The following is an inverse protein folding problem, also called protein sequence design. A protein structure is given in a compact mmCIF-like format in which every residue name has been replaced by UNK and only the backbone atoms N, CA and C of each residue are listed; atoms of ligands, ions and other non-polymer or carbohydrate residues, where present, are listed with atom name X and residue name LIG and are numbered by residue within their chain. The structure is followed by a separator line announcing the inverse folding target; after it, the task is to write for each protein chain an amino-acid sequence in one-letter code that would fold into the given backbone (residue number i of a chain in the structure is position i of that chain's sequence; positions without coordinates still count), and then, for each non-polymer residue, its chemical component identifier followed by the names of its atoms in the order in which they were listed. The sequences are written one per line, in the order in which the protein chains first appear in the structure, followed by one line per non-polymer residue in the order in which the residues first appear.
data_IF_321304962548
#
_entry.id   IF_321304962548
#
_cell.length_a   1.000
_cell.length_b   1.000
_cell.length_c   1.000
_cell.angle_alpha   90.00
_cell.angle_beta   90.00
_cell.angle_gamma   90.00
#
_symmetry.space_group_name_H-M   'P 1'
#
loop_
_entity.id
_entity.type
_entity.pdbx_description
1 polymer ?
#
# COMPACT_ATOMS: atom_id res chain seq x y z
N UNK A 1 -28.31 2.56 9.01
CA UNK A 1 -27.38 2.86 7.80
C UNK A 1 -26.39 2.29 7.57
N UNK A 2 -25.95 1.70 6.18
CA UNK A 2 -24.66 0.77 5.76
C UNK A 2 -23.93 1.66 4.40
N UNK A 3 -22.28 1.65 4.82
CA UNK A 3 -21.41 2.00 3.67
C UNK A 3 -21.64 1.78 2.42
N UNK A 4 -22.07 -0.02 2.30
CA UNK A 4 -21.87 -1.09 1.41
C UNK A 4 -23.34 -1.37 1.17
N UNK A 5 -23.67 -1.84 0.18
CA UNK A 5 -24.71 -2.57 -0.44
C UNK A 5 -24.76 -3.73 -0.09
N UNK A 6 -24.27 -4.58 1.03
CA UNK A 6 -23.96 -6.05 1.70
C UNK A 6 -25.28 -5.63 2.48
N UNK A 7 -26.47 -5.90 2.04
CA UNK A 7 -27.77 -5.77 2.95
C UNK A 7 -28.59 -7.08 3.00
N UNK A 8 -28.05 -8.12 3.03
CA UNK A 8 -28.44 -9.44 2.70
C UNK A 8 -28.96 -10.28 4.03
N UNK A 9 -28.43 -9.85 4.89
CA UNK A 9 -27.90 -10.37 6.07
C UNK A 9 -29.33 -9.12 7.00
N UNK A 10 -29.27 -8.35 6.58
CA UNK A 10 -30.51 -7.23 7.30
C UNK A 10 -32.16 -7.20 6.39
N UNK A 11 -32.00 -7.82 5.36
CA UNK A 11 -33.07 -7.53 4.32
C UNK A 11 -33.91 -9.37 4.98
N UNK A 12 -33.37 -10.04 4.83
CA UNK A 12 -33.20 -11.45 4.38
C UNK A 12 -33.57 -12.53 5.85
N UNK A 13 -33.04 -11.94 6.69
CA UNK A 13 -33.50 -12.47 8.31
C UNK A 13 -34.84 -12.12 8.63
N UNK A 14 -35.31 -13.12 8.96
CA UNK A 14 -36.57 -13.18 9.47
C UNK A 14 -36.41 -12.98 10.75
N UNK A 15 -35.57 -13.43 11.54
CA UNK A 15 -35.41 -13.57 13.03
C UNK A 15 -35.03 -11.75 13.61
N UNK A 16 -34.61 -11.24 12.56
CA UNK A 16 -34.18 -9.79 12.82
C UNK A 16 -35.33 -8.70 12.72
N UNK A 17 -36.03 -8.89 11.73
CA UNK A 17 -37.47 -8.27 11.30
C UNK A 17 -38.32 -9.11 10.88
N UNK A 18 -39.46 -9.04 11.68
CA UNK A 18 -40.55 -9.81 11.28
C UNK A 18 -40.84 -9.19 9.90
N UNK A 19 -41.17 -7.74 9.52
CA UNK A 19 -41.52 -7.01 8.74
C UNK A 19 -40.23 -6.78 7.75
N UNK A 20 -40.02 -6.85 6.92
CA UNK A 20 -38.62 -6.43 6.15
C UNK A 20 -38.38 -5.02 6.35
N UNK A 21 -37.80 -4.63 6.28
CA UNK A 21 -37.44 -2.66 6.81
C UNK A 21 -37.39 -2.13 5.18
N UNK A 22 -37.98 -1.00 4.69
CA UNK A 22 -37.53 -0.49 3.76
C UNK A 22 -35.93 0.42 2.77
N UNK A 23 -36.02 -0.30 1.82
CA UNK A 23 -34.45 0.04 1.54
C UNK A 23 -34.23 1.39 0.47
N UNK A 24 -33.68 2.25 0.81
CA UNK A 24 -34.11 3.43 0.32
C UNK A 24 -32.12 3.07 -0.36
N UNK A 25 -31.80 3.03 -1.42
CA UNK A 25 -30.52 3.04 -2.43
C UNK A 25 -30.10 4.05 -2.88
N UNK A 26 -28.80 5.30 -2.39
CA UNK A 26 -28.74 6.61 -2.94
C UNK A 26 -27.38 6.07 -3.49
N UNK A 27 -27.15 5.96 -5.16
CA UNK A 27 -26.17 6.15 -6.06
C UNK A 27 -25.24 7.28 -5.19
N UNK A 28 -23.92 6.67 -5.30
CA UNK A 28 -22.61 7.66 -4.85
C UNK A 28 -22.28 7.84 -5.99
N UNK A 29 -21.56 9.04 -6.09
CA UNK A 29 -20.64 9.44 -7.25
C UNK A 29 -19.58 8.41 -7.03
N UNK A 30 -18.86 7.94 -7.57
CA UNK A 30 -17.27 7.03 -7.96
C UNK A 30 -16.13 7.32 -9.23
N UNK A 31 -15.30 7.72 -8.87
CA UNK A 31 -13.92 8.05 -9.81
C UNK A 31 -13.89 6.51 -10.12
N UNK A 32 -13.28 5.90 -11.57
CA UNK A 32 -12.51 5.08 -12.20
C UNK A 32 -11.30 4.57 -11.29
N UNK A 33 -11.40 3.97 -10.38
CA UNK A 33 -10.17 3.23 -9.38
C UNK A 33 -9.50 1.69 -10.58
N UNK A 34 -8.25 2.14 -10.72
CA UNK A 34 -7.34 1.07 -11.59
C UNK A 34 -6.99 0.23 -10.44
N UNK A 35 -6.92 -1.44 -10.48
CA UNK A 35 -6.94 -2.31 -9.74
C UNK A 35 -5.31 -3.03 -10.42
N UNK A 36 -4.42 -2.75 -9.16
CA UNK A 36 -3.12 -3.33 -10.31
C UNK A 36 -2.44 -4.32 -9.03
N UNK A 37 -2.82 -6.10 -9.39
CA UNK A 37 -2.46 -6.80 -8.48
C UNK A 37 -0.93 -7.24 -8.67
N UNK A 38 -0.06 -7.82 -7.77
CA UNK A 38 1.28 -8.36 -7.92
C UNK A 38 1.21 -10.00 -8.56
N UNK A 39 2.01 -10.12 -9.47
CA UNK A 39 2.03 -11.61 -9.82
C UNK A 39 2.31 -12.66 -8.98
N UNK A 40 3.08 -12.83 -7.87
CA UNK A 40 3.21 -13.30 -7.23
C UNK A 40 2.83 -12.50 -5.69
N UNK A 41 2.37 -13.27 -4.80
CA UNK A 41 2.22 -12.80 -2.89
C UNK A 41 3.67 -12.89 -1.98
N UNK A 42 4.17 -11.42 -1.90
CA UNK A 42 5.40 -11.17 -1.37
C UNK A 42 5.69 -12.20 -0.33
N UNK A 43 6.56 -12.26 0.56
CA UNK A 43 6.83 -13.19 1.93
C UNK A 43 6.95 -11.86 2.68
N UNK A 44 7.66 -11.12 2.41
CA UNK A 44 7.62 -9.63 3.16
C UNK A 44 6.98 -8.50 2.55
N UNK A 45 5.66 -8.20 3.33
CA UNK A 45 4.64 -7.41 2.92
C UNK A 45 5.32 -5.72 3.07
N UNK A 46 5.83 -5.98 3.84
CA UNK A 46 6.68 -4.44 4.44
C UNK A 46 7.41 -3.88 3.21
N UNK A 47 8.77 -4.60 3.00
CA UNK A 47 9.55 -4.73 1.73
C UNK A 47 8.64 -4.31 0.72
N UNK A 48 7.65 -5.14 0.49
CA UNK A 48 7.41 -5.14 -0.71
C UNK A 48 6.48 -3.85 -0.88
N UNK A 49 5.53 -3.36 0.17
CA UNK A 49 5.18 -2.02 0.71
C UNK A 49 5.59 -0.78 -0.12
N UNK A 50 7.07 -1.47 1.01
CA UNK A 50 8.08 -0.26 0.95
C UNK A 50 8.60 0.14 -0.38
N UNK A 51 8.91 -0.62 -1.13
CA UNK A 51 9.47 -0.69 -2.65
C UNK A 51 8.14 -0.16 -3.39
N UNK A 52 7.19 -0.47 -3.26
CA UNK A 52 5.81 0.07 -4.47
C UNK A 52 5.72 1.51 -3.93
N UNK A 53 5.64 2.19 -2.99
CA UNK A 53 5.68 3.36 -2.74
C UNK A 53 6.83 4.07 -3.34
N UNK A 54 8.04 3.58 -2.87
CA UNK A 54 9.01 4.19 -3.64
C UNK A 54 9.06 4.69 -4.95
N UNK A 55 8.64 3.45 -6.01
CA UNK A 55 8.43 3.21 -7.25
C UNK A 55 7.53 4.03 -7.29
N UNK A 56 6.21 4.11 -7.21
CA UNK A 56 5.07 5.10 -7.35
C UNK A 56 5.56 6.84 -7.28
N UNK A 57 6.70 7.14 -5.99
CA UNK A 57 6.81 8.09 -5.84
C UNK A 57 7.87 8.63 -6.94
N UNK A 58 8.73 7.84 -7.42
CA UNK A 58 9.86 8.65 -8.46
C UNK A 58 8.96 8.37 -9.68
N UNK A 59 7.94 7.52 -9.85
CA UNK A 59 7.76 7.51 -11.48
C UNK A 59 6.07 8.07 -11.94
N UNK A 60 5.53 7.93 -11.04
CA UNK A 60 4.16 8.62 -11.40
C UNK A 60 3.65 9.65 -11.14
N UNK A 61 2.63 10.70 -12.12
CA UNK A 61 3.04 11.74 -11.73
C UNK A 61 2.14 12.31 -9.77
N UNK A 62 2.29 13.44 -9.48
CA UNK A 62 2.16 14.19 -7.67
C UNK A 62 0.94 14.23 -7.99
N UNK A 63 0.99 13.21 -6.91
CA UNK A 63 -0.45 12.47 -5.88
C UNK A 63 -0.45 12.14 -4.82
N UNK A 64 -1.29 11.81 -3.96
CA UNK A 64 -1.54 11.05 -2.30
C UNK A 64 -1.37 9.69 -2.49
N UNK A 65 -0.32 9.23 -1.59
CA UNK A 65 0.00 7.86 -1.81
C UNK A 65 -1.14 7.33 -0.19
N UNK A 66 -1.80 6.32 0.10
CA UNK A 66 -2.09 6.06 0.96
C UNK A 66 -1.75 4.30 0.75
N UNK A 67 -0.87 3.77 2.23
CA UNK A 67 -0.40 2.22 2.38
C UNK A 67 -1.64 1.58 3.65
N UNK A 68 -1.85 1.03 3.52
CA UNK A 68 -2.59 -0.20 4.55
C UNK A 68 -1.94 -0.94 4.97
N UNK A 69 -1.65 -0.91 6.72
CA UNK A 69 -0.67 -2.38 7.20
C UNK A 69 -1.36 -2.40 8.46
N UNK A 70 -1.13 -4.06 8.96
CA UNK A 70 -2.17 -4.06 10.29
C UNK A 70 -1.45 -3.80 11.34
N UNK A 71 -0.90 -3.44 11.53
CA UNK A 71 -0.35 -2.93 12.95
C UNK A 71 0.48 -1.54 13.11
N UNK A 72 0.10 -1.05 13.88
CA UNK A 72 0.59 0.58 14.36
C UNK A 72 2.35 0.46 14.50
N UNK A 73 2.90 -0.71 14.47
CA UNK A 73 4.68 -0.84 15.07
C UNK A 73 4.87 -0.41 13.54
N UNK A 74 3.75 -1.55 12.74
CA UNK A 74 4.19 -1.50 10.70
C UNK A 74 4.02 0.11 10.56
N UNK A 75 3.45 0.64 10.93
CA UNK A 75 2.70 1.90 10.48
C UNK A 75 4.55 3.00 11.01
N UNK A 76 4.82 2.85 12.02
CA UNK A 76 5.32 3.54 12.87
C UNK A 76 6.63 3.13 11.98
N UNK A 77 7.27 2.00 11.71
CA UNK A 77 8.53 1.58 11.00
C UNK A 77 8.69 1.83 9.74
N UNK A 78 7.53 1.62 8.98
CA UNK A 78 7.48 2.05 7.42
C UNK A 78 7.45 3.60 6.78
N UNK A 79 6.72 4.71 8.12
CA UNK A 79 7.05 6.11 7.89
C UNK A 79 8.15 6.63 7.91
N UNK A 80 8.97 6.06 9.30
CA UNK A 80 10.15 6.26 9.84
C UNK A 80 10.87 6.09 8.25
N UNK A 81 10.72 4.60 7.82
CA UNK A 81 12.19 4.06 6.36
C UNK A 81 11.08 5.37 5.44
N UNK A 82 10.31 5.51 4.84
CA UNK A 82 9.98 6.43 3.99
C UNK A 82 10.60 8.22 4.03
N UNK A 83 10.20 8.27 5.25
CA UNK A 83 10.90 9.58 5.61
C UNK A 83 12.67 9.28 5.46
N UNK A 84 12.93 8.97 5.89
CA UNK A 84 14.27 8.72 6.07
C UNK A 84 15.23 8.20 4.59
N UNK A 85 14.38 7.74 3.44
CA UNK A 85 14.77 7.74 2.23
C UNK A 85 14.52 9.08 1.54
N UNK A 86 13.70 9.77 1.49
CA UNK A 86 13.39 11.31 1.30
C UNK A 86 13.73 12.50 1.87
N UNK A 87 14.27 11.99 3.01
CA UNK A 87 14.63 13.18 3.94
C UNK A 87 16.10 13.61 4.05
N UNK A 88 16.85 14.64 3.65
CA UNK A 88 18.11 14.99 3.10
C UNK A 88 18.62 15.31 4.18
N UNK A 89 18.23 15.43 5.14
CA UNK A 89 18.82 15.98 6.71
C UNK A 89 19.25 14.93 7.71
N UNK A 90 19.46 13.46 7.53
CA UNK A 90 19.77 12.38 8.49
C UNK A 90 20.62 12.41 9.30
N UNK A 91 21.29 12.76 10.18
CA UNK A 91 22.43 12.39 10.71
C UNK A 91 22.95 10.75 10.57
N UNK A 92 24.27 10.64 10.79
CA UNK A 92 24.87 9.11 10.64
C UNK A 92 24.28 8.61 11.93
N UNK A 93 23.95 9.25 12.82
CA UNK A 93 23.75 8.43 14.17
C UNK A 93 22.07 7.33 14.34
N UNK A 94 21.43 8.39 13.29
CA UNK A 94 19.75 7.83 13.14
C UNK A 94 20.15 6.23 12.04
N UNK A 95 20.57 6.10 11.04
CA UNK A 95 21.08 4.94 10.38
C UNK A 95 21.48 3.95 11.18
N UNK A 96 22.14 3.78 11.94
CA UNK A 96 22.57 2.56 12.80
C UNK A 96 21.53 2.13 13.70
N UNK A 97 20.90 2.71 14.03
CA UNK A 97 19.33 2.26 14.59
C UNK A 97 18.64 1.96 13.94
N UNK A 98 18.15 2.02 12.96
CA UNK A 98 17.43 1.88 11.84
C UNK A 98 17.67 0.54 11.67
N UNK A 99 19.12 0.14 10.99
CA UNK A 99 19.57 -0.77 10.65
C UNK A 99 19.39 -1.71 11.23
N UNK A 100 19.45 -2.22 12.95
CA UNK A 100 19.03 -3.34 14.29
C UNK A 100 17.70 -3.55 13.78
N UNK A 101 16.88 -1.81 13.29
CA UNK A 101 15.13 -3.14 13.44
C UNK A 101 14.99 -3.25 11.80
N UNK A 102 15.81 -3.05 10.58
CA UNK A 102 15.56 -4.25 9.28
C UNK A 102 15.95 -5.03 9.56
N UNK A 103 17.23 -5.47 10.32
CA UNK A 103 17.56 -7.02 10.86
C UNK A 103 16.54 -7.64 11.63
N UNK A 104 15.50 -6.69 12.45
CA UNK A 104 14.67 -7.61 12.71
C UNK A 104 13.22 -7.93 12.36
N UNK A 105 13.05 -7.29 11.34
CA UNK A 105 12.41 -7.54 10.55
C UNK A 105 12.36 -7.72 8.79
N UNK A 106 13.51 -8.58 8.91
CA UNK A 106 14.25 -9.61 7.90
C UNK A 106 14.16 -8.57 6.77
N UNK A 107 14.56 -7.37 6.18
CA UNK A 107 14.65 -6.82 5.44
C UNK A 107 15.74 -6.61 4.75
N UNK A 108 16.33 -6.78 3.44
CA UNK A 108 17.28 -6.75 3.08
C UNK A 108 17.56 -5.25 2.67
N UNK A 109 18.51 -4.17 2.88
CA UNK A 109 18.73 -3.21 2.74
C UNK A 109 19.83 -3.62 1.72
N UNK A 110 19.75 -3.76 0.27
CA UNK A 110 20.83 -3.82 -0.68
C UNK A 110 21.26 -2.75 -1.27
N UNK A 111 22.67 -2.51 -0.38
CA UNK A 111 22.86 -1.33 -0.60
C UNK A 111 22.71 0.06 -1.79
N UNK A 112 21.78 0.62 -1.86
CA UNK A 112 21.29 1.81 -2.56
C UNK A 112 22.37 2.51 -2.92
N UNK A 113 23.69 2.53 -2.47
CA UNK A 113 24.97 3.75 -2.92
C UNK A 113 25.46 2.82 -3.81
N UNK A 114 25.85 3.03 -5.05
CA UNK A 114 26.05 3.10 -6.32
C UNK A 114 25.85 1.19 -7.00
N UNK A 115 25.00 1.29 -7.74
CA UNK A 115 25.21 0.36 -9.08
C UNK A 115 24.11 0.43 -9.76
N UNK A 116 23.48 0.91 -10.97
CA UNK A 116 22.29 1.00 -11.34
C UNK A 116 21.91 -0.39 -12.85
N UNK A 117 23.04 -1.31 -12.84
CA UNK A 117 23.24 -2.30 -13.43
C UNK A 117 22.77 -4.14 -13.24
N UNK A 118 22.12 -4.25 -12.14
CA UNK A 118 21.40 -5.76 -11.50
C UNK A 118 20.51 -5.68 -11.09
N UNK A 119 19.34 -4.65 -11.61
CA UNK A 119 17.79 -5.40 -11.22
C UNK A 119 17.55 -5.60 -12.16
N UNK A 120 17.99 -6.04 -13.34
CA UNK A 120 17.33 -6.44 -14.69
C UNK A 120 16.78 -7.23 -15.14
N UNK A 121 16.45 -8.55 -14.51
CA UNK A 121 15.87 -9.64 -14.74
C UNK A 121 14.10 -9.98 -14.37
N UNK A 122 13.87 -9.19 -13.39
CA UNK A 122 12.73 -9.37 -12.82
C UNK A 122 11.26 -8.02 -13.68
N UNK A 123 13.14 -7.07 -14.20
CA UNK A 123 12.19 -5.61 -14.80
C UNK A 123 11.84 -5.76 -15.83
N UNK A 124 11.44 -6.90 -16.81
CA UNK A 124 11.47 -6.91 -18.12
C UNK A 124 9.94 -7.41 -18.69
N UNK A 125 9.01 -7.47 -17.78
CA UNK A 125 7.63 -8.08 -17.69
C UNK A 125 6.92 -7.37 -16.91
N UNK A 126 6.89 -6.27 -17.16
CA UNK A 126 5.61 -5.50 -15.90
C UNK A 126 5.13 -4.31 -17.04
N UNK A 127 4.13 -4.79 -18.02
CA UNK A 127 3.90 -3.67 -19.11
C UNK A 127 3.42 -2.55 -18.37
N UNK A 128 3.74 -1.60 -19.28
CA UNK A 128 3.35 -0.05 -19.13
C UNK A 128 1.49 0.37 -19.53
N UNK A 129 1.15 -0.73 -19.36
CA UNK A 129 -0.56 -0.94 -18.97
C UNK A 129 -0.75 -1.22 -17.74
N UNK A 130 -0.06 -1.82 -16.69
CA UNK A 130 -0.12 -2.06 -15.53
C UNK A 130 0.11 -0.97 -14.13
N UNK A 131 -0.06 0.41 -14.80
CA UNK A 131 0.54 1.55 -14.16
C UNK A 131 -0.47 2.73 -14.29
N UNK A 132 -1.66 2.72 -13.40
CA UNK A 132 -2.51 3.60 -12.95
C UNK A 132 -2.73 3.78 -11.59
N UNK A 133 -2.49 4.46 -10.57
CA UNK A 133 -3.32 4.26 -9.64
C UNK A 133 -3.79 5.40 -9.18
N UNK A 134 -5.28 5.70 -9.12
CA UNK A 134 -6.00 6.57 -8.69
C UNK A 134 -5.72 8.14 -8.35
N UNK A 135 -6.21 8.83 -9.29
CA UNK A 135 -6.46 10.18 -9.16
C UNK A 135 -7.79 10.19 -8.16
N UNK A 136 -7.38 11.24 -7.30
CA UNK A 136 -8.02 12.07 -6.30
C UNK A 136 -8.21 13.46 -6.70
#
# INVERSE_FOLDING_TARGET
MSATLCLDDFIKNDKLFKIKPPLISIEARQFPVQIHFSRRTPENYLESAFKRVCKIHTTLPAGHILVFVPSQQDVKYLCRLINDKFDSKISRKRKASIFSEYKIYGISLADSDNNSDTIDEDIVRMDESEMLCVGF
#
